data_IF_393496162826
#
_entry.id   IF_393496162826
#
_cell.length_a   1.000
_cell.length_b   1.000
_cell.length_c   1.000
_cell.angle_alpha   90.00
_cell.angle_beta   90.00
_cell.angle_gamma   90.00
#
_symmetry.space_group_name_H-M   'P 1'
#
loop_
_entity.id
_entity.type
_entity.pdbx_description
1 polymer ?
#
# COMPACT_ATOMS: atom_id res chain seq x y z
N UNK A 1 7.33 2.17 -14.94
CA UNK A 1 7.25 3.55 -15.40
C UNK A 1 6.37 3.96 -13.84
N UNK A 2 6.29 4.71 -12.75
CA UNK A 2 5.69 5.32 -12.35
C UNK A 2 4.78 6.32 -12.71
N UNK A 3 3.74 6.87 -13.09
CA UNK A 3 2.72 7.47 -13.81
C UNK A 3 3.53 8.94 -12.33
N UNK A 4 3.13 10.27 -13.05
CA UNK A 4 3.14 11.31 -12.49
C UNK A 4 1.97 11.27 -11.24
N UNK A 5 2.23 11.33 -10.32
CA UNK A 5 1.83 11.35 -9.09
C UNK A 5 1.41 9.90 -8.17
N UNK A 6 2.08 9.00 -8.60
CA UNK A 6 2.51 7.84 -8.29
C UNK A 6 4.21 7.36 -7.37
N UNK A 7 3.63 6.76 -5.70
CA UNK A 7 4.90 6.63 -5.48
C UNK A 7 5.04 4.46 -5.31
N UNK A 8 5.97 4.22 -5.56
CA UNK A 8 6.04 2.88 -5.34
C UNK A 8 7.00 2.49 -4.07
N UNK A 9 6.94 1.56 -3.05
CA UNK A 9 7.53 0.69 -2.45
C UNK A 9 7.54 -0.43 -2.48
N UNK A 10 8.98 -0.94 -2.04
CA UNK A 10 8.72 -2.38 -1.68
C UNK A 10 9.35 -3.29 -0.13
N UNK A 11 8.55 -4.04 -0.25
CA UNK A 11 8.35 -4.55 1.30
C UNK A 11 8.92 -6.45 0.69
N UNK A 12 9.68 -6.46 1.62
CA UNK A 12 9.76 -7.98 2.19
C UNK A 12 10.27 -8.51 3.38
N UNK A 13 8.87 -9.73 3.85
CA UNK A 13 9.50 -9.88 5.15
C UNK A 13 10.79 -10.48 6.27
N UNK A 14 11.45 -9.99 6.73
CA UNK A 14 12.76 -10.74 7.25
C UNK A 14 12.95 -11.94 7.83
N UNK A 15 11.16 -12.74 7.61
CA UNK A 15 11.07 -13.52 8.51
C UNK A 15 10.24 -14.56 8.34
N UNK A 16 9.49 -15.07 8.84
CA UNK A 16 8.35 -16.33 8.44
C UNK A 16 7.40 -15.61 7.30
N UNK A 17 6.44 -16.26 6.12
CA UNK A 17 5.23 -15.36 5.95
C UNK A 17 4.60 -14.94 6.73
N UNK A 18 3.77 -13.90 6.71
CA UNK A 18 2.59 -13.34 7.56
C UNK A 18 1.70 -12.25 6.86
N UNK A 19 0.79 -11.81 7.61
CA UNK A 19 0.17 -11.05 7.06
C UNK A 19 0.43 -9.48 7.59
N UNK A 20 0.44 -8.54 6.70
CA UNK A 20 0.93 -7.03 6.97
C UNK A 20 -0.21 -6.26 7.02
N UNK A 21 -0.71 -5.59 7.47
CA UNK A 21 -1.50 -4.36 7.61
C UNK A 21 -0.36 -3.05 7.30
N UNK A 22 -0.85 -2.60 5.78
CA UNK A 22 -0.51 -1.42 5.08
C UNK A 22 -1.55 -0.32 5.22
N UNK A 23 -0.80 0.96 5.38
CA UNK A 23 -2.04 1.98 6.07
C UNK A 23 -0.94 3.36 5.13
N UNK A 24 -1.86 4.12 4.42
CA UNK A 24 -1.43 5.74 3.86
C UNK A 24 -1.67 6.34 5.72
N UNK A 25 -1.07 7.52 5.62
CA UNK A 25 -1.25 8.11 6.55
C UNK A 25 -1.33 9.88 6.41
N UNK A 26 -1.76 10.39 6.56
CA UNK A 26 -1.26 12.31 6.61
C UNK A 26 -1.41 13.10 5.89
N UNK A 27 -2.10 12.10 4.53
CA UNK A 27 -2.44 12.98 2.74
C UNK A 27 -2.68 14.00 3.07
N UNK A 28 -3.99 14.32 3.68
CA UNK A 28 -4.58 15.04 3.49
C UNK A 28 -5.67 15.42 1.94
N UNK A 29 -5.31 14.54 1.22
CA UNK A 29 -5.94 13.87 -0.08
C UNK A 29 -6.44 12.86 -0.21
N UNK A 30 -7.26 11.87 -1.11
CA UNK A 30 -7.81 10.74 -1.45
C UNK A 30 -6.46 9.87 -1.86
N UNK A 31 -6.06 8.63 -1.09
CA UNK A 31 -5.25 7.99 -1.73
C UNK A 31 -5.95 6.74 -1.97
N UNK A 32 -4.99 6.37 -2.99
CA UNK A 32 -5.45 4.97 -3.65
C UNK A 32 -4.07 3.88 -3.33
N UNK A 33 -4.51 3.26 -2.29
CA UNK A 33 -3.20 1.92 -2.20
C UNK A 33 -3.06 0.02 -3.24
N UNK A 34 -2.15 0.06 -3.86
CA UNK A 34 -2.88 -0.64 -4.38
C UNK A 34 -1.16 -2.26 -4.00
N UNK A 35 -1.51 -3.50 -3.85
CA UNK A 35 -0.26 -4.21 -3.74
C UNK A 35 -0.45 -5.63 -4.69
N UNK A 36 0.57 -5.77 -5.07
CA UNK A 36 1.25 -6.61 -6.18
C UNK A 36 2.62 -7.52 -5.58
N UNK A 37 2.28 -8.51 -6.37
CA UNK A 37 3.47 -9.34 -5.76
C UNK A 37 4.42 -9.47 -7.01
N UNK A 38 5.47 -10.10 -6.59
CA UNK A 38 6.89 -10.26 -7.35
C UNK A 38 6.78 -10.39 -8.69
N UNK A 39 5.78 -10.87 -9.94
CA UNK A 39 5.58 -11.26 -11.05
C UNK A 39 4.74 -10.09 -11.40
N UNK A 40 4.40 -8.97 -10.75
CA UNK A 40 3.44 -7.79 -10.83
C UNK A 40 2.42 -8.13 -11.01
N UNK A 41 1.70 -9.36 -10.44
CA UNK A 41 0.02 -9.73 -10.34
C UNK A 41 -0.64 -8.62 -9.26
N UNK A 42 -1.31 -8.06 -9.52
CA UNK A 42 -2.44 -7.49 -8.17
C UNK A 42 -3.00 -8.48 -7.43
N UNK A 43 -2.90 -8.28 -5.95
CA UNK A 43 -3.51 -8.96 -4.87
C UNK A 43 -4.48 -8.41 -4.40
N UNK A 44 -4.51 -6.54 -4.24
CA UNK A 44 -5.58 -6.05 -3.45
C UNK A 44 -5.46 -4.75 -3.97
N UNK A 45 -6.28 -4.10 -3.75
CA UNK A 45 -6.47 -2.72 -3.96
C UNK A 45 -7.75 -2.07 -2.84
N UNK A 46 -7.23 -0.99 -2.23
CA UNK A 46 -8.62 -0.14 -1.48
C UNK A 46 -8.03 1.18 -1.69
N UNK A 47 -9.19 1.97 -1.81
CA UNK A 47 -9.44 3.47 -1.72
C UNK A 47 -9.62 4.14 -0.47
N UNK A 48 -10.28 3.25 0.14
CA UNK A 48 -10.77 3.88 1.95
C UNK A 48 -10.10 3.30 2.94
N UNK A 49 -10.29 3.70 3.98
CA UNK A 49 -9.32 2.90 5.15
C UNK A 49 -11.13 3.16 6.22
N UNK A 50 -12.10 3.54 5.27
CA UNK A 50 -13.45 3.64 6.39
C UNK A 50 -13.64 5.29 7.07
N UNK A 51 -14.96 5.00 7.76
CA UNK A 51 -15.78 6.07 8.55
C UNK A 51 -15.17 7.72 7.58
N UNK A 52 -15.15 7.66 6.32
CA UNK A 52 -14.83 9.19 5.29
C UNK A 52 -13.39 9.22 5.49
N UNK A 53 -12.84 8.17 6.01
CA UNK A 53 -11.03 8.97 5.90
C UNK A 53 -10.76 8.72 4.07
N UNK A 54 -10.06 10.01 3.84
CA UNK A 54 -9.24 9.86 2.89
C UNK A 54 -7.74 8.89 2.79
N UNK A 55 -7.14 8.13 3.65
CA UNK A 55 -6.55 7.31 3.85
C UNK A 55 -6.58 6.28 3.52
N UNK A 56 -5.75 5.20 2.67
CA UNK A 56 -6.43 3.78 2.33
C UNK A 56 -5.63 2.64 3.26
N UNK A 57 -5.98 1.61 2.91
CA UNK A 57 -5.58 0.56 4.16
C UNK A 57 -5.87 -0.88 3.00
N UNK A 58 -4.53 -1.85 3.42
CA UNK A 58 -4.73 -2.95 3.05
C UNK A 58 -4.07 -4.34 4.22
N UNK A 59 -4.99 -5.27 3.99
CA UNK A 59 -3.94 -6.39 4.99
C UNK A 59 -3.70 -7.02 3.63
N UNK A 60 -2.34 -8.34 3.50
CA UNK A 60 -2.10 -8.47 2.64
C UNK A 60 -0.69 -9.71 3.14
N UNK A 61 -0.67 -11.18 2.77
CA UNK A 61 0.37 -12.00 3.02
C UNK A 61 1.89 -11.92 2.03
N UNK A 62 2.95 -11.76 3.18
CA UNK A 62 3.70 -11.45 2.75
C UNK A 62 4.51 -12.38 2.75
N UNK A 63 5.21 -13.02 2.03
CA UNK A 63 5.51 -14.37 1.72
C UNK A 63 7.27 -13.80 2.07
N UNK A 64 8.04 -14.72 3.14
CA UNK A 64 9.27 -15.01 3.79
C UNK A 64 10.39 -14.90 1.98
N UNK A 65 11.07 -14.25 1.63
CA UNK A 65 12.11 -13.37 1.05
C UNK A 65 11.97 -13.39 -0.33
N UNK A 66 9.74 -13.05 -0.30
CA UNK A 66 9.40 -12.29 -1.70
C UNK A 66 8.83 -11.03 -1.62
N UNK A 67 9.35 -9.86 -2.15
CA UNK A 67 8.88 -8.84 -2.23
C UNK A 67 7.89 -8.66 -2.64
N UNK A 68 6.91 -8.11 -1.59
CA UNK A 68 5.17 -7.14 -2.34
C UNK A 68 5.48 -5.68 -2.71
N UNK A 69 4.99 -5.32 -3.81
CA UNK A 69 5.49 -4.19 -3.73
C UNK A 69 3.78 -3.25 -4.08
N UNK A 70 4.02 -2.12 -2.89
CA UNK A 70 3.17 -1.52 -2.77
C UNK A 70 2.70 0.18 -3.51
N UNK A 71 1.70 0.32 -4.33
CA UNK A 71 1.67 1.32 -5.57
C UNK A 71 0.63 2.18 -4.72
N UNK A 72 1.34 3.59 -4.69
CA UNK A 72 -0.22 4.81 -3.57
C UNK A 72 -0.07 5.54 -4.84
N UNK A 73 -1.05 6.02 -4.64
CA UNK A 73 -1.35 7.44 -6.03
C UNK A 73 -2.84 8.01 -5.68
N UNK A 74 -2.96 9.05 -5.74
CA UNK A 74 -4.14 10.08 -5.24
C UNK A 74 -5.32 9.25 -6.19
N UNK A 75 -6.39 9.69 -5.91
CA UNK A 75 -7.82 9.54 -6.76
C UNK A 75 -8.20 11.19 -7.35
N UNK A 76 -8.51 10.65 -8.55
CA UNK A 76 -8.73 11.53 -9.52
C UNK A 76 -7.39 12.50 -9.69
N UNK A 77 -6.14 12.15 -9.65
CA UNK A 77 -5.25 12.98 -9.70
C UNK A 77 -4.71 14.37 -8.60
N UNK A 78 -5.38 13.75 -7.26
CA UNK A 78 -4.72 14.28 -5.75
C UNK A 78 -3.29 13.83 -5.64
N UNK A 79 -2.99 14.80 -5.11
CA UNK A 79 -1.00 14.54 -4.82
C UNK A 79 -1.13 15.71 -3.34
N UNK A 80 -0.38 14.69 -2.65
CA UNK A 80 0.47 15.54 -1.39
C UNK A 80 1.56 15.00 -0.71
N UNK A 81 1.88 15.20 0.40
CA UNK A 81 2.65 14.59 1.06
C UNK A 81 1.67 13.14 1.96
N UNK A 82 2.55 12.13 1.53
CA UNK A 82 1.50 11.06 2.83
C UNK A 82 2.81 10.31 3.26
N UNK A 83 2.71 9.24 4.71
CA UNK A 83 3.45 8.12 4.74
C UNK A 83 3.03 6.90 4.45
N UNK A 84 3.53 6.16 4.49
CA UNK A 84 2.98 4.62 4.52
C UNK A 84 3.64 3.75 6.21
N UNK A 85 2.49 3.43 6.38
CA UNK A 85 3.25 2.66 7.64
C UNK A 85 2.63 1.18 7.43
N UNK A 86 3.30 0.17 7.82
CA UNK A 86 3.49 -1.34 7.63
C UNK A 86 3.72 -1.91 8.93
N UNK A 87 2.96 -2.85 9.11
CA UNK A 87 2.19 -3.59 10.59
C UNK A 87 2.18 -4.98 10.26
N UNK A 88 2.87 -5.73 11.20
CA UNK A 88 2.80 -6.86 10.60
C UNK A 88 1.49 -7.57 11.81
N UNK A 89 0.64 -8.43 11.28
CA UNK A 89 -0.38 -8.90 11.86
C UNK A 89 0.47 -9.92 13.28
N UNK A 90 -0.29 -10.18 14.14
CA UNK A 90 0.19 -11.19 15.46
C UNK A 90 -0.62 -12.64 14.88
#
# INVERSE_FOLDING_TARGET
MARDGEAIFSFTASGASAEYTVTTDGGGFDTVLQAFDAEGNLLAENDDLGDGSVDSQLTVPVPSESPRFFVVHGFNGAAGRFSVIVVREE
#
